data_IF_932057015437
#
_entry.id   IF_932057015437
#
_cell.length_a   1.000
_cell.length_b   1.000
_cell.length_c   1.000
_cell.angle_alpha   90.00
_cell.angle_beta   90.00
_cell.angle_gamma   90.00
#
_symmetry.space_group_name_H-M   'P 1'
#
loop_
_entity.id
_entity.type
_entity.pdbx_description
1 polymer ?
#
# COMPACT_ATOMS: atom_id res chain seq x y z
N UNK A 1 -14.75 21.83 12.79
CA UNK A 1 -14.91 21.97 11.11
C UNK A 1 -13.91 21.12 10.55
N UNK A 2 -13.53 20.63 10.02
CA UNK A 2 -12.19 19.74 8.92
C UNK A 2 -12.29 20.60 7.66
N UNK A 3 -10.82 20.89 7.57
CA UNK A 3 -11.03 21.72 6.39
C UNK A 3 -9.71 20.89 5.41
N UNK A 4 -9.89 21.25 3.81
CA UNK A 4 -8.89 19.98 3.17
C UNK A 4 -9.02 20.87 1.45
N UNK A 5 -7.84 20.94 0.88
CA UNK A 5 -8.28 21.43 -0.28
C UNK A 5 -7.60 20.04 -1.52
N UNK A 6 -8.42 18.82 -1.01
CA UNK A 6 -7.99 18.31 -2.61
C UNK A 6 -9.97 17.99 -2.62
N UNK A 7 -9.99 18.05 -3.97
CA UNK A 7 -11.48 17.03 -4.30
C UNK A 7 -11.99 16.16 -3.72
N UNK A 8 -10.98 14.75 -3.62
CA UNK A 8 -11.32 13.42 -3.26
C UNK A 8 -11.39 13.27 -1.39
N UNK A 9 -10.91 14.29 -0.85
CA UNK A 9 -11.21 14.43 0.76
C UNK A 9 -12.27 15.15 1.01
N UNK A 10 -12.63 16.15 0.40
CA UNK A 10 -13.83 17.12 0.57
C UNK A 10 -15.13 16.04 0.78
N UNK A 11 -15.31 15.02 0.02
CA UNK A 11 -16.15 14.33 0.28
C UNK A 11 -16.45 13.47 1.72
N UNK A 12 -15.08 13.40 2.20
CA UNK A 12 -14.85 12.33 3.70
C UNK A 12 -15.21 12.98 4.71
N UNK A 13 -14.72 14.54 4.31
CA UNK A 13 -14.63 15.77 5.44
C UNK A 13 -15.89 16.17 5.43
N UNK A 14 -16.99 16.52 4.40
CA UNK A 14 -18.35 17.17 3.91
C UNK A 14 -19.29 15.89 5.21
N UNK A 15 -18.71 14.92 5.53
CA UNK A 15 -19.82 13.96 5.72
C UNK A 15 -19.61 13.71 7.39
N UNK A 16 -18.42 14.05 7.69
CA UNK A 16 -17.99 14.34 8.97
C UNK A 16 -18.73 15.89 9.35
N UNK A 17 -18.45 16.81 8.51
CA UNK A 17 -18.57 18.08 8.83
C UNK A 17 -20.45 18.34 9.36
N UNK A 18 -21.27 17.43 7.79
CA UNK A 18 -22.77 17.26 7.86
C UNK A 18 -22.92 16.99 9.27
N UNK A 19 -22.46 15.36 9.67
CA UNK A 19 -23.11 15.04 11.08
C UNK A 19 -22.68 15.65 12.24
N UNK A 20 -22.12 16.37 12.20
CA UNK A 20 -21.50 17.68 13.58
C UNK A 20 -22.35 18.80 13.41
N UNK A 21 -22.97 19.27 12.20
CA UNK A 21 -23.41 20.29 12.15
C UNK A 21 -25.45 19.98 12.28
N UNK A 22 -25.45 18.69 12.05
CA UNK A 22 -26.73 18.50 12.03
C UNK A 22 -27.46 17.51 13.51
N UNK A 23 -26.05 17.33 14.81
CA UNK A 23 -26.79 16.66 15.85
C UNK A 23 -26.32 15.01 15.62
N UNK A 24 -26.96 14.75 14.10
CA UNK A 24 -27.52 13.53 13.90
C UNK A 24 -26.91 12.50 12.48
N UNK A 25 -25.91 11.80 13.12
CA UNK A 25 -24.95 10.33 11.93
C UNK A 25 -25.68 10.13 10.96
N UNK A 26 -26.86 9.09 11.60
CA UNK A 26 -27.95 8.71 10.75
C UNK A 26 -28.84 9.84 9.35
N UNK A 27 -28.67 10.69 10.13
CA UNK A 27 -29.56 11.65 9.17
C UNK A 27 -28.20 12.45 7.92
N UNK A 28 -27.65 12.58 8.21
CA UNK A 28 -25.95 13.15 7.34
C UNK A 28 -25.58 11.66 6.39
N UNK A 29 -25.61 10.33 6.47
CA UNK A 29 -24.94 9.30 6.17
C UNK A 29 -25.82 9.05 5.30
N UNK A 30 -27.30 9.07 5.76
CA UNK A 30 -28.64 9.06 4.44
C UNK A 30 -28.81 10.12 3.59
N UNK A 31 -28.55 11.19 3.89
CA UNK A 31 -28.66 12.49 2.84
C UNK A 31 -27.32 12.72 2.21
N UNK A 32 -25.94 11.46 2.19
CA UNK A 32 -25.07 11.72 1.55
C UNK A 32 -24.84 10.16 0.86
N UNK A 33 -25.84 8.97 1.03
CA UNK A 33 -25.75 8.25 0.43
C UNK A 33 -24.62 7.08 0.79
N UNK A 34 -24.77 7.44 2.11
CA UNK A 34 -22.98 6.31 3.12
C UNK A 34 -23.70 5.70 3.48
N UNK A 35 -23.25 4.35 4.37
CA UNK A 35 -23.52 3.48 5.47
C UNK A 35 -23.13 4.49 6.70
N UNK A 36 -23.45 3.84 7.71
CA UNK A 36 -23.23 4.39 9.36
C UNK A 36 -21.82 3.66 9.53
N UNK A 37 -21.53 2.59 8.55
CA UNK A 37 -20.19 2.17 9.12
C UNK A 37 -18.95 2.95 8.34
N UNK A 38 -19.36 3.45 7.47
CA UNK A 38 -18.35 4.51 6.61
C UNK A 38 -18.09 5.24 7.64
N UNK A 39 -18.98 5.73 8.28
CA UNK A 39 -18.96 7.37 8.89
C UNK A 39 -18.22 6.63 9.89
N UNK A 40 -18.29 5.71 10.77
CA UNK A 40 -17.20 5.30 11.83
C UNK A 40 -15.79 5.46 11.23
N UNK A 41 -15.39 4.25 10.61
CA UNK A 41 -14.39 3.99 10.01
C UNK A 41 -13.81 5.65 9.18
N UNK A 42 -14.29 6.59 9.04
CA UNK A 42 -13.55 7.95 8.66
C UNK A 42 -13.46 8.88 9.95
N UNK A 43 -14.33 8.42 10.53
CA UNK A 43 -13.72 9.35 12.20
C UNK A 43 -13.37 8.58 12.85
N UNK A 44 -12.76 7.52 12.87
CA UNK A 44 -11.89 6.72 13.49
C UNK A 44 -10.51 7.25 13.09
N UNK A 45 -10.49 7.12 11.22
CA UNK A 45 -9.19 7.40 10.94
C UNK A 45 -8.97 8.80 10.99
N UNK A 46 -9.60 9.69 11.30
CA UNK A 46 -9.40 11.11 11.26
C UNK A 46 -8.61 10.92 12.99
N UNK A 47 -9.61 10.72 13.79
CA UNK A 47 -8.87 10.31 15.12
C UNK A 47 -7.24 9.90 15.24
N UNK A 48 -7.36 8.75 14.81
CA UNK A 48 -5.54 8.42 14.53
C UNK A 48 -4.66 8.87 14.09
N UNK A 49 -5.12 9.69 13.00
CA UNK A 49 -4.41 10.16 11.50
C UNK A 49 -4.78 11.64 11.25
N UNK A 50 -5.35 12.20 11.76
CA UNK A 50 -5.79 14.00 11.24
C UNK A 50 -6.64 13.90 9.90
N UNK A 51 -6.75 15.00 9.33
CA UNK A 51 -7.98 15.09 7.88
C UNK A 51 -6.59 14.51 6.75
N UNK A 52 -5.41 13.62 7.17
CA UNK A 52 -4.90 13.66 6.02
C UNK A 52 -4.29 12.04 6.08
N UNK A 53 -5.34 11.07 6.85
CA UNK A 53 -5.57 9.88 7.01
C UNK A 53 -6.74 9.68 6.16
N UNK A 54 -7.28 10.72 6.09
CA UNK A 54 -8.94 10.61 4.84
C UNK A 54 -8.12 10.10 3.47
N UNK A 55 -7.25 10.69 3.42
CA UNK A 55 -6.35 10.22 2.07
C UNK A 55 -6.88 8.94 1.08
N UNK A 56 -6.60 8.33 0.02
CA UNK A 56 -6.64 7.28 -0.46
C UNK A 56 -5.55 6.96 -0.25
N UNK A 57 -5.35 5.99 0.42
CA UNK A 57 -3.74 5.30 0.56
C UNK A 57 -3.80 4.12 -0.69
N UNK A 58 -2.93 3.93 -1.38
CA UNK A 58 -2.74 2.74 -2.29
C UNK A 58 -2.90 1.94 -2.16
N UNK A 59 -3.81 1.30 -2.95
CA UNK A 59 -4.40 0.05 -2.53
C UNK A 59 -2.67 -1.15 -3.32
N UNK A 60 -2.05 -0.67 -4.16
CA UNK A 60 -1.14 -1.53 -4.84
C UNK A 60 0.22 -1.09 -3.89
N UNK A 61 -0.07 -1.84 -2.13
CA UNK A 61 1.54 -2.16 -1.30
C UNK A 61 2.25 -3.41 -1.72
N UNK A 62 3.31 -3.24 -1.76
CA UNK A 62 4.32 -4.53 -2.08
C UNK A 62 3.76 -5.81 -0.60
N UNK A 63 3.75 -6.88 -1.00
CA UNK A 63 3.38 -8.28 -0.56
C UNK A 63 4.63 -9.03 0.34
N UNK A 64 5.13 -8.19 1.38
CA UNK A 64 6.65 -8.96 1.76
C UNK A 64 6.62 -10.42 1.79
N UNK A 65 5.45 -11.00 2.21
CA UNK A 65 5.44 -12.71 2.12
C UNK A 65 5.64 -13.02 0.67
N UNK A 66 5.53 -12.38 -0.22
CA UNK A 66 6.10 -12.60 -1.68
C UNK A 66 7.51 -12.57 -1.60
N UNK A 67 8.24 -11.83 -0.87
CA UNK A 67 9.67 -11.69 -1.11
C UNK A 67 10.21 -13.04 -1.02
N UNK A 68 11.34 -13.07 -1.83
CA UNK A 68 12.52 -14.28 -1.91
C UNK A 68 13.22 -14.35 -0.76
N UNK A 69 13.41 -15.46 -0.06
CA UNK A 69 14.83 -15.13 1.31
C UNK A 69 16.00 -14.19 1.24
N UNK A 70 16.07 -13.63 2.42
CA UNK A 70 17.11 -12.51 2.28
C UNK A 70 18.41 -12.58 1.64
N UNK A 71 18.96 -14.66 2.17
CA UNK A 71 19.99 -14.88 1.71
C UNK A 71 20.49 -15.06 0.16
N UNK A 72 19.41 -15.61 -0.38
CA UNK A 72 18.95 -15.40 -1.84
C UNK A 72 19.26 -14.72 -2.50
N UNK A 73 18.69 -13.63 -2.13
CA UNK A 73 18.41 -12.07 -2.80
C UNK A 73 19.73 -11.24 -2.39
N UNK A 74 20.16 -11.59 -1.28
CA UNK A 74 21.69 -11.07 -1.49
C UNK A 74 22.77 -12.21 -2.53
N UNK A 75 22.69 -13.35 -2.71
CA UNK A 75 23.56 -13.71 -3.38
C UNK A 75 23.18 -13.47 -4.88
N UNK A 76 22.15 -12.91 -5.12
CA UNK A 76 21.66 -12.49 -6.63
C UNK A 76 22.74 -11.07 -6.91
N UNK A 77 22.50 -10.20 -5.79
CA UNK A 77 22.98 -8.79 -5.38
C UNK A 77 24.04 -8.95 -6.26
N UNK A 78 24.66 -9.94 -5.22
CA UNK A 78 26.55 -9.86 -5.37
C UNK A 78 26.85 -10.47 -6.54
N UNK A 79 26.08 -11.68 -6.62
CA UNK A 79 26.55 -12.36 -8.24
C UNK A 79 26.71 -10.95 -9.17
N UNK A 80 25.23 -9.84 -9.14
CA UNK A 80 25.10 -8.95 -10.52
C UNK A 80 25.89 -7.88 -10.79
N UNK A 81 27.02 -7.49 -9.20
CA UNK A 81 27.81 -6.81 -9.16
C UNK A 81 29.37 -7.35 -9.62
N UNK A 82 29.60 -9.25 -9.64
CA UNK A 82 30.84 -9.78 -9.54
C UNK A 82 30.84 -9.82 -11.38
N UNK A 83 29.51 -10.33 -12.23
CA UNK A 83 29.02 -10.79 -13.39
C UNK A 83 27.86 -9.52 -14.19
N UNK A 84 28.44 -8.53 -14.31
CA UNK A 84 27.19 -7.71 -14.44
C UNK A 84 26.50 -8.11 -16.30
N UNK A 85 27.39 -8.52 -16.82
CA UNK A 85 26.99 -8.88 -18.24
C UNK A 85 25.92 -10.17 -18.45
N UNK A 86 26.23 -11.19 -17.53
CA UNK A 86 25.24 -12.34 -17.32
C UNK A 86 23.54 -11.91 -17.38
N UNK A 87 22.95 -12.29 -18.15
CA UNK A 87 21.54 -12.19 -17.89
C UNK A 87 20.59 -13.14 -16.95
N UNK A 88 19.61 -12.78 -16.45
CA UNK A 88 18.88 -13.96 -15.87
C UNK A 88 18.96 -15.33 -16.01
N UNK A 89 18.79 -15.79 -16.99
CA UNK A 89 19.41 -17.35 -17.04
C UNK A 89 20.56 -18.05 -16.89
N UNK A 90 21.25 -17.18 -16.70
CA UNK A 90 23.09 -17.11 -16.56
C UNK A 90 23.39 -17.22 -15.39
N UNK A 91 22.85 -15.92 -14.78
CA UNK A 91 22.72 -15.90 -13.51
C UNK A 91 22.00 -17.24 -12.28
N UNK A 92 20.67 -17.76 -12.70
CA UNK A 92 19.83 -19.09 -12.07
C UNK A 92 20.69 -19.71 -12.11
N UNK A 93 21.22 -20.07 -13.20
CA UNK A 93 22.31 -21.38 -13.85
C UNK A 93 24.00 -21.32 -12.64
N UNK A 94 24.11 -20.49 -12.59
CA UNK A 94 25.75 -20.24 -12.16
C UNK A 94 25.44 -20.13 -10.52
N UNK A 95 24.31 -19.37 -9.82
CA UNK A 95 23.53 -20.05 -8.68
C UNK A 95 23.23 -21.11 -8.33
N UNK A 96 22.57 -21.62 -9.35
CA UNK A 96 22.19 -23.09 -8.71
C UNK A 96 23.75 -23.82 -8.90
N UNK A 97 24.59 -23.90 -9.05
CA UNK A 97 25.78 -24.35 -8.98
C UNK A 97 26.78 -23.94 -7.63
N UNK A 98 26.22 -22.89 -6.92
CA UNK A 98 26.90 -22.53 -5.74
C UNK A 98 26.03 -22.93 -4.83
N UNK A 99 24.63 -23.90 -5.31
CA UNK A 99 23.43 -24.47 -3.92
C UNK A 99 22.60 -23.29 -3.78
N UNK A 100 22.19 -22.33 -4.59
CA UNK A 100 21.31 -21.01 -4.39
C UNK A 100 20.05 -21.27 -5.52
N UNK A 101 19.35 -21.69 -5.05
CA UNK A 101 18.31 -21.90 -6.29
C UNK A 101 17.39 -20.69 -6.05
N UNK A 102 17.09 -20.00 -7.77
CA UNK A 102 16.65 -18.64 -7.78
C UNK A 102 15.98 -19.03 -9.17
N UNK A 103 14.67 -18.93 -9.64
CA UNK A 103 14.21 -18.85 -11.48
C UNK A 103 15.04 -18.29 -12.04
N UNK A 104 14.83 -17.90 -13.42
CA UNK A 104 15.41 -16.64 -14.30
C UNK A 104 14.29 -15.75 -13.91
N UNK A 105 13.20 -16.09 -13.86
CA UNK A 105 12.24 -14.86 -12.96
C UNK A 105 12.07 -14.69 -12.19
N UNK A 106 12.59 -14.97 -10.96
CA UNK A 106 12.79 -15.02 -9.68
C UNK A 106 14.34 -13.49 -9.37
N UNK A 107 15.17 -14.04 -10.40
CA UNK A 107 16.10 -13.33 -10.58
C UNK A 107 15.71 -12.22 -10.87
N UNK A 108 15.18 -11.63 -12.22
CA UNK A 108 15.10 -10.55 -12.43
C UNK A 108 13.85 -9.66 -11.80
N UNK A 109 13.16 -10.36 -10.89
CA UNK A 109 11.77 -9.82 -9.40
C UNK A 109 13.01 -8.93 -8.47
N UNK A 110 14.40 -9.95 -8.28
CA UNK A 110 15.13 -8.90 -7.59
C UNK A 110 16.37 -8.11 -8.55
#
# INVERSE_FOLDING_TARGET
MLHTNDKIVKHKVGLLNLADELGNISKACKMMGVSRDTFYRYKEAVNDGGVESLLDQNRRVPNHKNRVDPTVESAVVAYAVEEPAHGQVRVSNELRKRGVFVSPSGVRSI
#
